data_IF_482439025751
#
_entry.id   IF_482439025751
#
_cell.length_a   1.000
_cell.length_b   1.000
_cell.length_c   1.000
_cell.angle_alpha   90.00
_cell.angle_beta   90.00
_cell.angle_gamma   90.00
#
_symmetry.space_group_name_H-M   'P 1'
#
loop_
_entity.id
_entity.type
_entity.pdbx_description
1 polymer ?
#
# COMPACT_ATOMS: atom_id res chain seq x y z
N UNK A 1 -12.40 -5.90 19.18
CA UNK A 1 -11.56 -5.15 17.98
C UNK A 1 -12.49 -5.25 16.89
N UNK A 2 -13.48 -6.35 16.09
CA UNK A 2 -14.15 -6.56 14.95
C UNK A 2 -15.30 -5.78 14.87
N UNK A 3 -15.84 -4.86 15.78
CA UNK A 3 -16.84 -4.04 16.31
C UNK A 3 -16.32 -2.81 15.65
N UNK A 4 -14.75 -2.55 15.86
CA UNK A 4 -14.56 -0.77 15.98
C UNK A 4 -14.05 -0.72 14.78
N UNK A 5 -13.34 -2.32 14.37
CA UNK A 5 -12.68 -1.91 12.96
C UNK A 5 -13.94 -1.69 11.95
N UNK A 6 -15.39 -2.79 11.90
CA UNK A 6 -16.34 -2.66 11.38
C UNK A 6 -17.00 -0.56 11.70
N UNK A 7 -17.09 -0.80 12.65
CA UNK A 7 -17.55 1.35 12.79
C UNK A 7 -16.97 1.92 12.23
N UNK A 8 -15.73 2.17 12.37
CA UNK A 8 -14.62 3.25 11.49
C UNK A 8 -14.41 2.54 9.94
N UNK A 9 -14.11 1.59 9.79
CA UNK A 9 -14.84 0.97 8.18
C UNK A 9 -15.97 2.02 7.66
N UNK A 10 -17.23 2.04 8.41
CA UNK A 10 -18.45 2.29 7.96
C UNK A 10 -17.91 4.38 8.02
N UNK A 11 -17.67 4.75 9.05
CA UNK A 11 -18.19 5.89 9.35
C UNK A 11 -17.13 6.81 9.59
N UNK A 12 -15.55 6.39 9.39
CA UNK A 12 -14.66 6.86 9.65
C UNK A 12 -14.17 7.25 10.60
N UNK A 13 -12.87 8.23 11.12
CA UNK A 13 -12.22 8.26 12.64
C UNK A 13 -13.10 9.26 13.08
N UNK A 14 -13.92 10.45 12.26
CA UNK A 14 -14.53 11.47 12.78
C UNK A 14 -15.83 11.42 14.16
N UNK A 15 -15.96 10.08 14.10
CA UNK A 15 -17.30 9.62 15.11
C UNK A 15 -16.52 9.96 16.66
N UNK A 16 -18.12 10.77 17.49
CA UNK A 16 -17.44 10.11 19.00
C UNK A 16 -17.21 8.75 19.73
N UNK A 17 -16.50 8.71 20.44
CA UNK A 17 -16.47 7.40 21.48
C UNK A 17 -17.64 6.85 22.17
N UNK A 18 -18.62 7.96 22.15
CA UNK A 18 -20.25 7.87 22.63
C UNK A 18 -20.57 6.97 21.91
N UNK A 19 -20.87 7.45 20.77
CA UNK A 19 -21.57 6.90 19.10
C UNK A 19 -20.88 5.64 19.07
N UNK A 20 -19.73 5.33 18.80
CA UNK A 20 -19.21 4.50 19.01
C UNK A 20 -19.33 3.19 19.85
N UNK A 21 -19.85 3.36 21.29
CA UNK A 21 -19.78 2.95 22.33
C UNK A 21 -21.09 2.12 21.99
N UNK A 22 -21.94 2.58 21.70
CA UNK A 22 -23.68 2.86 21.34
C UNK A 22 -23.66 1.79 20.32
N UNK A 23 -22.94 2.33 19.17
CA UNK A 23 -22.68 1.00 18.09
C UNK A 23 -22.98 -0.37 18.29
N UNK A 24 -21.54 -0.61 19.40
CA UNK A 24 -20.95 -1.66 19.62
C UNK A 24 -21.56 -2.64 20.41
N UNK A 25 -22.58 -2.16 20.85
CA UNK A 25 -23.06 -2.51 22.02
C UNK A 25 -22.76 -2.67 23.58
N UNK A 26 -21.42 -1.40 23.72
CA UNK A 26 -21.00 -1.32 24.96
C UNK A 26 -21.54 0.32 25.87
N UNK A 27 -21.18 0.08 27.20
CA UNK A 27 -20.67 1.60 27.98
C UNK A 27 -19.60 2.44 26.98
N UNK A 28 -19.42 3.67 27.36
CA UNK A 28 -18.30 4.23 27.08
C UNK A 28 -17.45 4.21 28.13
N UNK A 29 -17.80 4.20 29.12
CA UNK A 29 -16.66 3.68 30.26
C UNK A 29 -16.23 2.37 30.21
N UNK A 30 -16.73 1.84 29.56
CA UNK A 30 -16.04 0.00 29.44
C UNK A 30 -15.08 0.66 28.31
N UNK A 31 -15.17 0.89 27.25
CA UNK A 31 -14.14 1.71 26.44
C UNK A 31 -12.96 2.25 26.50
N UNK A 32 -13.08 3.28 27.55
CA UNK A 32 -12.00 3.74 28.06
C UNK A 32 -11.09 2.80 29.14
N UNK A 33 -11.86 2.12 30.11
CA UNK A 33 -11.29 0.73 30.71
C UNK A 33 -10.45 0.04 30.07
N UNK A 34 -10.56 -0.28 28.73
CA UNK A 34 -9.23 -0.80 27.29
C UNK A 34 -8.61 0.04 26.80
N UNK A 35 -9.07 1.15 26.50
CA UNK A 35 -8.07 2.15 25.57
C UNK A 35 -8.06 3.64 26.35
N UNK A 36 -7.18 3.97 27.00
CA UNK A 36 -6.59 5.41 27.35
C UNK A 36 -7.27 6.69 26.88
N UNK A 37 -7.25 5.86 25.49
CA UNK A 37 -8.06 7.91 24.73
C UNK A 37 -8.95 7.01 23.37
N UNK A 38 -9.25 7.91 22.61
CA UNK A 38 -9.85 7.51 20.85
C UNK A 38 -8.66 7.43 20.17
N UNK A 39 -7.37 7.86 20.25
CA UNK A 39 -6.63 7.82 19.36
C UNK A 39 -5.75 6.19 20.05
N UNK A 40 -5.62 5.69 21.25
CA UNK A 40 -4.97 4.55 21.79
C UNK A 40 -6.57 3.71 21.20
N UNK A 41 -7.31 3.67 20.77
CA UNK A 41 -8.21 2.71 19.99
C UNK A 41 -7.93 2.78 18.76
N UNK A 42 -7.40 3.74 18.16
CA UNK A 42 -7.64 3.86 16.52
C UNK A 42 -6.34 3.19 16.12
N UNK A 43 -5.38 3.40 17.14
CA UNK A 43 -3.85 3.31 16.91
C UNK A 43 -4.36 1.79 16.99
N UNK A 44 -4.59 0.73 17.89
CA UNK A 44 -5.14 -0.75 17.55
C UNK A 44 -5.88 -0.94 16.99
N UNK A 45 -7.06 -0.03 16.08
CA UNK A 45 -7.61 -0.71 14.77
C UNK A 45 -6.06 -0.57 14.14
N UNK A 46 -5.88 0.38 13.76
CA UNK A 46 -4.79 0.56 12.23
C UNK A 46 -3.66 -0.55 12.91
N UNK A 47 -3.32 -0.91 13.91
CA UNK A 47 -2.33 -2.28 14.30
C UNK A 47 -2.59 -3.62 13.57
N UNK A 48 -4.21 -3.80 14.16
CA UNK A 48 -5.06 -4.72 13.28
C UNK A 48 -5.12 -5.38 12.04
N UNK A 49 -5.51 -3.94 11.55
CA UNK A 49 -6.19 -3.92 10.09
C UNK A 49 -4.54 -3.66 9.07
N UNK A 50 -3.79 -3.03 9.07
CA UNK A 50 -2.45 -3.08 8.92
C UNK A 50 -1.54 -3.24 8.62
N UNK A 51 -1.60 -5.05 8.49
CA UNK A 51 -0.87 -6.05 9.24
C UNK A 51 0.11 -6.32 7.93
N UNK A 52 1.77 -6.18 8.89
CA UNK A 52 2.83 -6.82 7.12
C UNK A 52 2.94 -8.19 6.99
N UNK A 53 2.75 -8.79 6.04
CA UNK A 53 3.45 -10.49 6.07
C UNK A 53 4.91 -10.04 5.85
N UNK A 54 5.43 -11.02 6.96
CA UNK A 54 7.20 -11.29 6.84
C UNK A 54 7.21 -11.87 5.62
N UNK A 55 6.63 -12.39 4.61
CA UNK A 55 7.21 -13.54 3.50
C UNK A 55 7.59 -12.04 2.35
N UNK A 56 6.80 -11.41 2.08
CA UNK A 56 6.76 -10.19 1.20
C UNK A 56 7.95 -9.74 0.80
N UNK A 57 8.84 -9.72 2.02
CA UNK A 57 10.71 -8.93 1.24
C UNK A 57 11.47 -10.23 0.91
N UNK A 58 10.63 -11.83 1.27
CA UNK A 58 11.39 -12.91 0.76
C UNK A 58 11.18 -13.32 -0.56
N UNK A 59 9.52 -12.84 -0.97
CA UNK A 59 8.92 -13.30 -2.41
C UNK A 59 9.73 -12.47 -3.14
N UNK A 60 10.21 -11.18 -3.00
CA UNK A 60 10.67 -10.53 -3.72
C UNK A 60 11.98 -10.65 -4.27
N UNK A 61 12.95 -10.87 -2.45
CA UNK A 61 14.16 -11.17 -2.97
C UNK A 61 14.70 -12.78 -3.39
N UNK A 62 14.17 -13.55 -4.02
CA UNK A 62 14.32 -14.84 -4.29
C UNK A 62 15.13 -15.27 -5.55
N UNK A 63 15.91 -14.87 -6.01
CA UNK A 63 16.59 -14.75 -7.13
C UNK A 63 16.66 -16.31 -7.64
N UNK A 64 16.62 -17.35 -6.91
CA UNK A 64 16.17 -18.96 -7.30
C UNK A 64 14.81 -18.59 -8.84
N UNK A 65 14.08 -17.98 -8.39
CA UNK A 65 12.85 -18.01 -9.38
C UNK A 65 13.19 -16.66 -10.69
N UNK A 66 12.66 -16.71 -11.71
CA UNK A 66 12.52 -15.28 -12.51
C UNK A 66 11.91 -13.97 -11.84
N UNK A 67 12.47 -12.79 -12.04
CA UNK A 67 11.78 -11.25 -11.66
C UNK A 67 10.44 -11.30 -11.68
N UNK A 68 9.74 -11.68 -13.02
CA UNK A 68 8.03 -12.15 -13.10
C UNK A 68 7.37 -13.01 -12.46
N UNK A 69 7.97 -13.85 -11.80
CA UNK A 69 7.38 -15.02 -11.34
C UNK A 69 7.39 -14.44 -9.42
N UNK A 70 8.56 -13.95 -9.42
CA UNK A 70 8.53 -13.04 -8.11
C UNK A 70 7.86 -12.10 -7.54
N UNK A 71 7.52 -10.93 -8.78
CA UNK A 71 6.69 -9.55 -8.63
C UNK A 71 5.23 -10.68 -8.81
N UNK A 72 4.88 -11.40 -9.67
CA UNK A 72 3.47 -11.90 -9.45
C UNK A 72 3.07 -12.63 -8.56
N UNK A 73 4.02 -13.71 -7.44
CA UNK A 73 3.80 -14.22 -6.33
C UNK A 73 3.79 -13.33 -5.38
N UNK A 74 4.82 -12.17 -5.17
CA UNK A 74 4.38 -11.20 -4.27
C UNK A 74 2.94 -9.66 -4.43
N UNK A 75 2.94 -9.29 -5.79
CA UNK A 75 1.94 -8.61 -5.67
C UNK A 75 0.38 -9.47 -5.73
N UNK A 76 0.31 -10.58 -6.16
CA UNK A 76 -1.02 -11.46 -5.84
C UNK A 76 -1.14 -11.73 -4.31
N UNK A 77 0.13 -11.89 -3.66
CA UNK A 77 -0.04 -11.73 -1.72
C UNK A 77 -0.70 -10.85 -1.12
N UNK A 78 0.07 -9.79 -1.86
CA UNK A 78 -0.08 -8.15 -1.12
C UNK A 78 -1.48 -7.86 -1.55
N UNK A 79 -1.55 -8.14 -2.59
CA UNK A 79 -3.49 -7.41 -3.01
C UNK A 79 -4.77 -8.22 -2.10
N UNK A 80 -4.15 -9.87 -1.75
CA UNK A 80 -5.04 -10.18 -1.00
C UNK A 80 -5.45 -9.82 0.20
N UNK A 81 -4.53 -9.04 0.79
CA UNK A 81 -4.27 -7.98 2.35
C UNK A 81 -4.95 -6.61 1.89
N UNK A 82 -3.90 -5.57 1.21
CA UNK A 82 -4.44 -4.42 0.72
C UNK A 82 -6.09 -4.40 -0.05
N UNK A 83 -6.73 -5.10 -0.51
CA UNK A 83 -7.94 -5.03 -1.37
C UNK A 83 -8.86 -5.30 -0.92
N UNK A 84 -9.00 -5.79 0.96
CA UNK A 84 -9.59 -5.58 1.47
C UNK A 84 -11.04 -4.33 2.05
N UNK A 85 -12.08 -4.90 2.19
CA UNK A 85 -12.75 -3.32 2.49
C UNK A 85 -11.84 -2.35 3.54
N UNK A 86 -12.16 -2.93 5.04
CA UNK A 86 -11.71 -2.38 5.86
C UNK A 86 -9.97 -1.70 5.65
N UNK A 87 -9.26 -2.66 5.32
CA UNK A 87 -7.95 -1.89 4.22
C UNK A 87 -8.27 -0.52 3.68
N UNK A 88 -8.83 -0.85 2.28
CA UNK A 88 -9.49 0.45 1.88
C UNK A 88 -9.58 1.63 2.22
N UNK A 89 -11.23 1.54 3.07
CA UNK A 89 -11.30 2.98 3.39
C UNK A 89 -10.78 3.32 4.68
N UNK A 90 -10.50 2.18 5.54
CA UNK A 90 -9.84 3.22 6.61
C UNK A 90 -8.41 3.28 6.35
N UNK A 91 -7.83 3.25 5.09
CA UNK A 91 -6.58 4.10 4.51
C UNK A 91 -7.08 5.10 3.80
N UNK A 92 -7.86 5.46 3.30
CA UNK A 92 -8.47 6.91 2.73
C UNK A 92 -9.10 7.32 3.38
N UNK A 93 -9.88 7.30 4.41
CA UNK A 93 -10.17 8.07 6.04
C UNK A 93 -9.46 8.49 6.86
N UNK A 94 -8.22 7.90 7.19
CA UNK A 94 -6.87 8.36 7.19
C UNK A 94 -5.84 9.02 6.37
N UNK A 95 -6.24 8.85 5.70
CA UNK A 95 -5.23 10.12 4.58
C UNK A 95 -5.94 11.38 4.93
N UNK A 96 -7.05 11.44 4.77
CA UNK A 96 -8.73 12.59 4.27
C UNK A 96 -8.21 13.21 6.08
N UNK A 97 -8.09 12.59 7.51
CA UNK A 97 -8.82 13.23 8.73
C UNK A 97 -7.71 12.99 9.57
N UNK A 98 -6.47 12.19 9.91
CA UNK A 98 -5.99 11.83 10.71
C UNK A 98 -4.32 11.50 10.01
N UNK A 99 -3.62 12.90 10.29
CA UNK A 99 -2.26 13.04 10.02
C UNK A 99 -0.96 12.01 10.44
N UNK A 100 0.10 11.55 9.72
CA UNK A 100 0.43 10.83 10.09
C UNK A 100 0.43 8.95 10.20
N UNK A 101 -0.40 8.36 10.21
CA UNK A 101 -1.07 7.04 10.20
C UNK A 101 -0.53 6.48 8.90
N UNK A 102 -1.14 6.84 8.11
CA UNK A 102 -0.60 6.26 6.67
C UNK A 102 1.05 6.17 6.39
N UNK A 103 1.70 7.55 6.83
CA UNK A 103 3.10 8.05 6.78
C UNK A 103 4.30 6.78 7.57
N UNK A 104 3.36 5.59 8.34
CA UNK A 104 4.16 5.08 8.88
C UNK A 104 3.80 3.87 7.65
N UNK A 105 3.01 3.00 7.38
CA UNK A 105 2.31 1.97 6.34
C UNK A 105 3.56 2.42 5.17
N UNK A 106 3.32 3.75 4.29
CA UNK A 106 4.01 4.52 3.32
C UNK A 106 5.54 4.21 3.33
N UNK A 107 5.86 4.61 4.45
CA UNK A 107 7.70 4.70 4.56
C UNK A 107 8.08 3.35 4.91
N UNK A 108 7.03 2.12 5.10
CA UNK A 108 7.52 1.09 5.37
C UNK A 108 7.52 0.51 3.73
N UNK A 109 6.40 0.75 3.42
CA UNK A 109 6.21 0.59 1.86
C UNK A 109 7.13 0.55 0.89
N UNK A 110 7.90 2.08 1.20
CA UNK A 110 9.21 2.63 0.08
C UNK A 110 10.45 1.36 0.75
N UNK A 111 10.29 1.33 1.87
CA UNK A 111 11.97 1.19 1.88
C UNK A 111 11.76 -0.56 2.18
N UNK A 112 10.35 -1.68 2.07
CA UNK A 112 10.31 -2.74 1.91
C UNK A 112 10.04 -3.50 0.29
N UNK A 113 9.13 -2.39 0.14
CA UNK A 113 9.05 -2.90 -1.70
C UNK A 113 9.58 -2.31 -2.45
N UNK A 114 9.34 -0.71 -2.42
CA UNK A 114 9.92 -0.15 -3.52
C UNK A 114 11.22 -0.12 -4.25
N UNK A 115 12.21 0.17 -3.20
CA UNK A 115 13.62 0.20 -3.35
C UNK A 115 13.87 -1.16 -3.30
N UNK A 116 13.56 -2.28 -2.82
CA UNK A 116 13.73 -3.73 -2.99
C UNK A 116 13.95 -4.00 -4.59
N UNK A 117 12.42 -3.83 -5.01
CA UNK A 117 11.59 -4.17 -6.49
C UNK A 117 12.80 -3.43 -7.65
N UNK A 118 13.11 -2.63 -7.35
CA UNK A 118 13.87 -1.43 -8.11
C UNK A 118 14.83 -2.10 -8.22
N UNK A 119 15.68 -2.52 -6.46
CA UNK A 119 17.24 -3.16 -7.26
C UNK A 119 16.79 -4.36 -7.65
N UNK A 120 16.44 -5.34 -7.49
CA UNK A 120 15.90 -6.48 -8.61
C UNK A 120 15.56 -5.97 -10.27
N UNK A 121 14.87 -5.08 -10.44
CA UNK A 121 14.54 -5.20 -11.17
C UNK A 121 15.56 -4.43 -12.61
N UNK A 122 16.70 -3.52 -11.73
CA UNK A 122 18.21 -2.94 -12.45
C UNK A 122 18.89 -4.65 -12.54
N UNK A 123 18.90 -5.59 -11.51
CA UNK A 123 19.67 -6.40 -11.25
C UNK A 123 19.17 -7.44 -12.83
N UNK A 124 17.88 -7.64 -13.09
CA UNK A 124 17.38 -8.27 -14.65
C UNK A 124 17.88 -7.83 -15.43
N UNK A 125 18.23 -6.47 -15.41
CA UNK A 125 18.10 -5.78 -16.78
C UNK A 125 19.85 -5.24 -16.83
N UNK A 126 20.51 -5.42 -16.13
CA UNK A 126 21.75 -4.87 -16.11
C UNK A 126 22.20 -3.08 -15.61
N UNK A 127 20.97 -2.89 -14.83
CA UNK A 127 21.46 -1.52 -15.08
C UNK A 127 22.05 -0.94 -13.71
N UNK A 128 23.06 -0.35 -13.69
CA UNK A 128 23.77 0.66 -12.63
C UNK A 128 22.62 1.14 -11.67
N UNK A 129 23.23 1.28 -10.69
CA UNK A 129 22.59 2.16 -9.05
C UNK A 129 22.26 3.90 -9.48
N UNK A 130 21.53 4.04 -8.90
CA UNK A 130 21.07 5.71 -9.39
C UNK A 130 22.09 6.49 -9.23
N UNK A 131 22.65 7.67 -9.83
CA UNK A 131 23.45 8.40 -9.69
C UNK A 131 23.50 9.07 -8.23
N UNK A 132 22.15 9.40 -8.24
CA UNK A 132 21.72 10.72 -7.29
C UNK A 132 20.44 10.23 -6.59
N UNK A 133 19.81 11.23 -5.43
CA UNK A 133 18.68 11.14 -4.97
C UNK A 133 17.67 11.27 -5.69
N UNK A 134 17.72 12.40 -7.26
CA UNK A 134 16.51 12.83 -8.18
C UNK A 134 16.13 11.57 -8.89
N UNK A 135 17.31 10.81 -9.39
CA UNK A 135 17.15 9.84 -9.83
C UNK A 135 16.11 8.17 -9.04
N UNK A 136 16.60 7.99 -8.16
CA UNK A 136 15.76 7.53 -6.95
C UNK A 136 14.61 7.56 -7.07
N UNK A 137 14.01 8.46 -6.35
CA UNK A 137 13.05 9.47 -6.88
C UNK A 137 12.24 9.15 -8.24
N UNK A 138 12.65 9.50 -8.93
CA UNK A 138 12.28 9.13 -10.37
C UNK A 138 11.80 7.89 -10.67
N UNK A 139 12.86 7.16 -10.57
CA UNK A 139 12.46 5.88 -10.34
C UNK A 139 11.31 5.20 -9.26
N UNK A 140 11.47 5.51 -8.07
CA UNK A 140 10.51 5.10 -7.12
C UNK A 140 9.16 5.52 -8.09
N UNK A 141 8.28 6.61 -8.84
CA UNK A 141 7.58 6.91 -9.16
C UNK A 141 7.45 5.80 -10.24
N UNK A 142 7.57 4.94 -10.79
CA UNK A 142 7.50 3.68 -11.81
C UNK A 142 6.89 2.92 -11.01
N UNK A 143 7.30 2.92 -9.44
CA UNK A 143 6.78 1.55 -8.92
C UNK A 143 5.42 2.03 -8.29
N UNK A 144 5.35 3.19 -8.18
CA UNK A 144 4.02 3.47 -7.69
C UNK A 144 3.10 3.45 -8.86
N UNK A 145 3.16 3.59 -10.43
CA UNK A 145 2.46 3.08 -11.38
C UNK A 145 1.95 1.68 -11.28
N UNK A 146 2.97 0.76 -10.93
CA UNK A 146 2.33 -0.23 -10.68
C UNK A 146 1.64 -0.63 -9.64
N UNK A 147 1.89 -0.23 -8.52
CA UNK A 147 1.27 -0.23 -6.96
C UNK A 147 -0.54 0.59 -7.17
N UNK A 148 -0.38 1.87 -7.46
CA UNK A 148 -0.99 2.48 -7.53
C UNK A 148 -2.62 1.66 -8.56
N UNK A 149 -2.36 1.22 -9.74
CA UNK A 149 -2.68 0.60 -10.45
C UNK A 149 -3.62 -0.72 -9.69
N UNK A 150 -2.85 -1.55 -9.10
CA UNK A 150 -3.44 -2.81 -8.62
C UNK A 150 -4.57 -2.28 -7.19
N UNK A 151 -3.94 -1.25 -6.33
CA UNK A 151 -4.74 -0.70 -5.19
C UNK A 151 -6.04 -0.03 -5.57
N UNK A 152 -6.43 0.88 -6.96
CA UNK A 152 -7.04 1.21 -7.33
C UNK A 152 -8.16 0.32 -7.80
N UNK A 153 -7.86 -0.73 -7.76
CA UNK A 153 -8.95 -2.32 -7.95
C UNK A 153 -10.12 -2.04 -6.19
N UNK A 154 -9.15 -1.88 -5.20
CA UNK A 154 -9.63 -2.02 -4.25
C UNK A 154 -10.72 -0.45 -4.05
N UNK A 155 -9.86 0.71 -4.32
CA UNK A 155 -10.97 1.86 -4.63
C UNK A 155 -12.31 1.80 -5.45
N UNK A 156 -12.08 1.57 -6.56
CA UNK A 156 -13.16 0.75 -7.60
C UNK A 156 -14.29 0.08 -7.13
N UNK A 157 -13.61 -0.85 -6.34
CA UNK A 157 -14.82 -1.75 -5.71
C UNK A 157 -15.44 -1.05 -4.28
N UNK A 158 -15.01 -0.75 -3.47
CA UNK A 158 -15.29 -0.39 -2.00
C UNK A 158 -15.60 1.12 -1.79
N UNK A 159 -14.96 2.06 -2.99
CA UNK A 159 -15.30 3.54 -2.59
C UNK A 159 -16.34 3.72 -3.71
N UNK A 160 -16.01 3.35 -4.75
CA UNK A 160 -16.95 3.73 -5.59
C UNK A 160 -17.70 3.23 -6.09
N UNK A 161 -18.62 1.92 -5.94
CA UNK A 161 -19.18 0.81 -5.42
C UNK A 161 -19.38 -0.02 -7.40
N UNK A 162 -17.93 -0.23 -8.03
CA UNK A 162 -17.26 -0.42 -9.35
C UNK A 162 -17.27 -2.11 -9.22
N UNK A 163 -18.00 -2.68 -9.93
CA UNK A 163 -17.56 -4.05 -10.49
C UNK A 163 -16.54 -4.04 -10.64
N UNK A 164 -15.49 -5.13 -10.35
CA UNK A 164 -14.12 -5.44 -10.41
C UNK A 164 -14.02 -6.39 -10.60
N UNK A 165 -12.70 -6.65 -11.65
CA UNK A 165 -12.46 -8.21 -12.24
C UNK A 165 -12.38 -9.28 -10.91
N UNK A 166 -13.17 -10.52 -11.30
CA UNK A 166 -12.76 -12.05 -10.01
C UNK A 166 -11.49 -12.52 -9.90
N UNK A 167 -11.14 -12.68 -11.69
CA UNK A 167 -9.81 -13.21 -11.74
C UNK A 167 -8.79 -12.41 -11.58
N UNK A 168 -8.74 -11.70 -9.77
CA UNK A 168 -7.26 -11.50 -9.88
C UNK A 168 -5.58 -12.07 -10.23
N UNK A 169 -5.48 -13.04 -10.29
CA UNK A 169 -4.28 -13.69 -10.94
C UNK A 169 -4.37 -13.20 -11.86
N UNK A 170 -4.96 -13.43 -12.95
CA UNK A 170 -4.68 -12.93 -14.12
C UNK A 170 -4.58 -11.49 -14.34
N UNK A 171 -5.09 -10.44 -13.55
CA UNK A 171 -5.33 -8.97 -13.80
C UNK A 171 -3.67 -8.79 -12.79
N UNK A 172 -3.53 -9.24 -11.93
CA UNK A 172 -1.61 -9.41 -11.65
C UNK A 172 -0.38 -9.58 -12.24
N UNK A 173 -0.89 -10.22 -12.65
CA UNK A 173 0.15 -11.34 -14.02
C UNK A 173 0.46 -10.62 -15.22
N UNK A 174 -0.50 -9.85 -15.47
CA UNK A 174 -1.13 -9.18 -16.88
C UNK A 174 -0.03 -7.60 -16.33
N UNK A 175 -0.31 -6.79 -15.03
CA UNK A 175 0.01 -6.03 -14.66
C UNK A 175 1.63 -5.83 -14.42
N UNK A 176 1.92 -6.84 -14.22
CA UNK A 176 3.04 -7.46 -13.51
C UNK A 176 4.55 -7.14 -14.84
N UNK A 177 3.86 -8.40 -15.98
CA UNK A 177 4.13 -8.48 -17.46
C UNK A 177 4.80 -7.02 -18.07
N UNK A 178 3.12 -6.28 -18.35
CA UNK A 178 3.41 -4.73 -18.69
C UNK A 178 4.12 -3.91 -18.04
N UNK A 179 4.28 -3.93 -16.80
CA UNK A 179 5.65 -3.08 -16.05
C UNK A 179 6.66 -3.69 -16.27
N UNK A 180 7.23 -5.00 -16.28
CA UNK A 180 8.72 -5.53 -16.66
C UNK A 180 9.19 -5.18 -18.00
N UNK A 181 8.16 -5.63 -19.19
CA UNK A 181 8.31 -5.12 -20.76
C UNK A 181 8.74 -3.62 -20.85
N UNK A 182 8.13 -2.46 -19.67
CA UNK A 182 8.25 -1.23 -19.94
C UNK A 182 9.66 -0.76 -19.08
N UNK A 183 9.87 -1.55 -18.98
CA UNK A 183 11.09 -1.05 -16.73
C UNK A 183 11.85 -0.45 -17.61
N UNK A 184 12.76 -1.49 -18.12
CA UNK A 184 14.39 -1.18 -18.56
C UNK A 184 14.39 -0.07 -19.57
N UNK A 185 13.36 0.24 -20.51
CA UNK A 185 13.39 1.27 -21.45
C UNK A 185 13.15 2.67 -20.77
N UNK A 186 12.19 2.88 -19.78
CA UNK A 186 12.03 3.88 -18.71
C UNK A 186 12.80 4.43 -17.76
N UNK A 187 13.95 3.43 -17.06
CA UNK A 187 14.83 3.94 -16.14
C UNK A 187 15.70 4.53 -17.15
N UNK A 188 16.20 4.00 -17.99
CA UNK A 188 17.16 4.50 -19.44
C UNK A 188 17.05 5.38 -19.63
N UNK A 189 15.55 5.86 -20.21
CA UNK A 189 14.89 7.16 -20.77
C UNK A 189 15.21 8.41 -19.34
N UNK A 190 14.86 7.84 -18.33
CA UNK A 190 14.62 8.95 -17.21
C UNK A 190 16.25 9.54 -16.75
N UNK A 191 17.27 8.35 -16.81
CA UNK A 191 19.07 8.85 -17.13
C UNK A 191 19.76 9.63 -17.98
N UNK A 192 19.04 9.45 -19.11
CA UNK A 192 19.45 10.29 -20.44
C UNK A 192 18.93 11.56 -20.51
N UNK A 193 17.97 11.87 -19.83
CA UNK A 193 17.11 13.22 -19.87
C UNK A 193 17.74 13.96 -18.93
N UNK A 194 18.15 15.57 -19.03
CA UNK A 194 18.37 16.57 -18.15
C UNK A 194 17.35 16.37 -17.26
N UNK A 195 17.92 16.40 -15.79
CA UNK A 195 16.83 16.33 -14.82
C UNK A 195 16.15 17.86 -14.95
N UNK A 196 14.89 17.49 -15.50
CA UNK A 196 13.79 18.39 -14.79
C UNK A 196 13.41 18.79 -13.51
N UNK A 197 14.35 20.27 -13.09
CA UNK A 197 13.81 20.64 -11.77
C UNK A 197 12.04 20.66 -11.41
N UNK A 198 11.48 19.82 -10.72
CA UNK A 198 10.59 20.24 -9.91
C UNK A 198 9.93 18.72 -9.48
N UNK A 199 10.01 18.51 -7.96
CA UNK A 199 9.48 20.35 -7.04
C UNK A 199 8.90 18.70 -5.63
N UNK A 200 9.77 19.84 -4.55
CA UNK A 200 9.31 19.28 -3.10
C UNK A 200 7.78 19.37 -3.11
N UNK A 201 6.88 18.92 -2.77
CA UNK A 201 5.38 19.13 -2.27
C UNK A 201 4.97 18.08 -1.46
N UNK A 202 4.96 18.66 -0.14
CA UNK A 202 4.06 18.29 0.97
C UNK A 202 3.67 16.63 1.66
#
# INVERSE_FOLDING_TARGET
MEKAIEHFTRNGFGGSTRELARQIGVTQPLLYRYFQSKDALIERVYNEVFQWRPGWEGQIADRSLPLTERLHAFYLDYSSVILREEWIRLFIFAGLTHEGINKKYLSKLRSKVFLPVLAEVREEFGIPAPRNAAETEAEIEMIWSLHAAIFYIGVRKWIYGLKVPTDMDAVIRRQVDMFLNGAAAAIRAMRTGTPSAATSAV
#
